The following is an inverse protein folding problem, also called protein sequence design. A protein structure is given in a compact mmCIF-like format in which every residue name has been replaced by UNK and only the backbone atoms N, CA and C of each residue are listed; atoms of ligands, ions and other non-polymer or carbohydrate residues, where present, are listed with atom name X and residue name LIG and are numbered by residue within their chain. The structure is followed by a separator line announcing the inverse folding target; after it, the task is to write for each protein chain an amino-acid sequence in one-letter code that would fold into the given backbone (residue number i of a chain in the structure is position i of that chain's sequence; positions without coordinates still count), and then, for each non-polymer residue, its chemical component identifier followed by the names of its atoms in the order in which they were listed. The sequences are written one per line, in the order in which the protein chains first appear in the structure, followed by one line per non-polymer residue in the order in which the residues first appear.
data_IF_954994218623
#
_entry.id   IF_954994218623
#
_cell.length_a   1.000
_cell.length_b   1.000
_cell.length_c   1.000
_cell.angle_alpha   90.00
_cell.angle_beta   90.00
_cell.angle_gamma   90.00
#
_symmetry.space_group_name_H-M   'P 1'
#
loop_
_entity.id
_entity.type
_entity.pdbx_description
1 polymer ?
#
# COMPACT_ATOMS: atom_id res chain seq x y z
N UNK A 1 -13.41 5.96 -2.25
CA UNK A 1 -12.20 5.74 -2.26
C UNK A 1 -10.95 6.36 -2.12
N UNK A 2 -10.34 6.96 -2.23
CA UNK A 2 -8.90 7.76 -2.48
C UNK A 2 -8.66 7.89 -4.05
N UNK A 3 -8.95 6.66 -4.57
CA UNK A 3 -9.36 6.53 -6.72
C UNK A 3 -9.90 7.79 -6.66
N UNK A 4 -11.08 7.67 -5.73
CA UNK A 4 -11.55 8.88 -6.94
C UNK A 4 -11.45 10.57 -6.81
N UNK A 5 -10.61 10.96 -5.93
CA UNK A 5 -9.99 11.63 -5.76
C UNK A 5 -8.85 12.40 -6.52
N UNK A 6 -8.34 11.50 -7.59
CA UNK A 6 -7.49 11.31 -8.53
C UNK A 6 -8.00 12.30 -9.44
N UNK A 7 -8.94 12.56 -9.92
CA UNK A 7 -9.90 13.06 -11.11
C UNK A 7 -9.63 14.43 -11.10
N UNK A 8 -9.59 15.32 -9.90
CA UNK A 8 -9.34 16.64 -9.99
C UNK A 8 -7.83 17.16 -9.18
N UNK A 9 -7.20 16.04 -9.24
CA UNK A 9 -5.78 15.86 -8.99
C UNK A 9 -5.17 17.58 -8.17
N UNK A 10 -5.95 16.63 -6.60
CA UNK A 10 -5.57 17.71 -5.62
C UNK A 10 -4.55 17.02 -4.83
N UNK A 11 -3.34 17.50 -4.72
CA UNK A 11 -2.74 16.61 -3.63
C UNK A 11 -2.79 17.07 -2.16
N UNK A 12 -3.23 18.16 -2.10
CA UNK A 12 -3.62 18.73 -1.08
C UNK A 12 -4.72 18.12 0.03
N UNK A 13 -5.50 18.04 -0.74
CA UNK A 13 -6.90 17.42 -0.29
C UNK A 13 -6.57 15.90 -0.16
N UNK A 14 -5.83 15.20 -0.61
CA UNK A 14 -4.87 13.95 -0.34
C UNK A 14 -4.20 14.09 1.05
N UNK A 15 -3.72 15.06 1.34
CA UNK A 15 -2.92 15.05 2.49
C UNK A 15 -3.64 15.24 3.44
N UNK A 16 -4.56 16.20 3.22
CA UNK A 16 -5.80 16.19 4.44
C UNK A 16 -6.26 14.40 4.92
N UNK A 17 -6.53 14.06 3.81
CA UNK A 17 -7.06 12.22 3.66
C UNK A 17 -5.94 12.18 5.13
N UNK A 18 -4.67 11.53 4.25
CA UNK A 18 -3.83 10.69 4.93
C UNK A 18 -3.71 11.38 6.47
N UNK A 19 -3.64 12.75 6.97
CA UNK A 19 -3.36 13.00 7.84
C UNK A 19 -4.50 12.53 9.30
N UNK A 20 -6.05 12.43 8.41
CA UNK A 20 -6.88 11.86 9.13
C UNK A 20 -6.79 9.88 9.09
N UNK A 21 -6.62 9.50 8.09
CA UNK A 21 -6.39 8.05 8.13
C UNK A 21 -5.20 8.09 8.84
N UNK A 22 -3.87 8.32 9.28
CA UNK A 22 -2.75 8.24 10.39
C UNK A 22 -3.78 8.53 11.49
N UNK A 23 -4.20 9.58 11.98
CA UNK A 23 -5.15 9.53 13.45
C UNK A 23 -5.62 8.83 13.71
N UNK A 24 -6.77 8.16 12.92
CA UNK A 24 -7.45 7.08 13.35
C UNK A 24 -7.17 5.78 13.54
N UNK A 25 -6.31 5.14 12.50
CA UNK A 25 -5.44 4.30 12.44
C UNK A 25 -4.36 4.63 14.01
N UNK A 26 -4.02 5.07 14.67
CA UNK A 26 -3.30 5.37 15.97
C UNK A 26 -4.12 5.52 17.23
N UNK A 27 -4.98 5.95 17.29
CA UNK A 27 -6.01 5.92 17.81
C UNK A 27 -6.99 4.58 18.30
N UNK A 28 -6.69 3.85 17.01
CA UNK A 28 -7.40 2.24 17.12
C UNK A 28 -6.02 1.61 17.73
N UNK A 29 -4.80 1.81 17.96
CA UNK A 29 -3.50 1.41 18.03
C UNK A 29 -2.73 0.67 17.20
N UNK A 30 -3.70 0.42 15.73
CA UNK A 30 -2.95 1.10 14.44
C UNK A 30 -1.18 1.34 14.58
N UNK A 31 0.02 0.73 13.90
CA UNK A 31 0.77 1.89 13.85
C UNK A 31 1.05 1.90 11.96
N UNK A 32 1.06 0.98 11.33
CA UNK A 32 1.24 0.86 10.15
C UNK A 32 -0.25 0.96 9.01
N UNK A 33 0.23 1.81 7.53
CA UNK A 33 -0.93 1.78 6.80
C UNK A 33 -0.32 1.51 5.54
N UNK A 34 -1.29 0.29 4.79
CA UNK A 34 -0.84 -0.36 3.75
C UNK A 34 -1.17 0.63 2.83
N UNK A 35 -1.15 1.22 2.56
CA UNK A 35 -1.13 2.32 1.54
C UNK A 35 -0.31 3.53 1.58
N UNK A 36 -0.33 4.35 0.48
CA UNK A 36 -0.75 4.45 -0.48
C UNK A 36 -0.54 3.14 -1.66
N UNK A 37 -1.18 2.76 -2.65
CA UNK A 37 -1.16 1.77 -3.89
C UNK A 37 -0.89 2.77 -4.63
N UNK A 38 0.66 2.58 -5.51
CA UNK A 38 1.39 3.01 -6.69
C UNK A 38 1.27 2.63 -7.91
N UNK A 39 0.89 1.46 -7.92
CA UNK A 39 0.63 0.63 -9.36
C UNK A 39 -0.36 1.85 -10.19
N UNK A 40 0.18 1.83 -11.34
CA UNK A 40 -0.12 2.10 -12.56
C UNK A 40 -1.34 1.32 -13.39
N UNK A 41 -2.49 1.89 -13.70
CA UNK A 41 -3.87 1.36 -14.12
C UNK A 41 -3.23 1.12 -15.32
N UNK A 42 -2.68 0.54 -16.27
CA UNK A 42 -1.92 0.11 -17.58
C UNK A 42 -2.78 -0.49 -18.16
N UNK A 43 -3.70 -1.73 -17.49
CA UNK A 43 -4.13 -2.67 -17.75
C UNK A 43 -5.89 -2.56 -17.50
N UNK A 44 -6.77 -2.05 -17.90
CA UNK A 44 -7.79 -2.50 -17.97
C UNK A 44 -8.72 -3.51 -17.23
N UNK A 45 -8.23 -4.60 -16.99
CA UNK A 45 -8.92 -6.11 -17.15
C UNK A 45 -8.29 -6.62 -16.05
N UNK A 46 -7.33 -5.70 -15.39
CA UNK A 46 -6.50 -5.96 -13.74
C UNK A 46 -7.70 -5.37 -13.01
N UNK A 47 -7.60 -6.66 -12.06
CA UNK A 47 -9.01 -6.82 -11.02
C UNK A 47 -8.64 -5.77 -9.80
N UNK A 48 -7.43 -4.69 -9.77
CA UNK A 48 -7.26 -3.82 -9.00
C UNK A 48 -7.21 -2.42 -9.27
N UNK A 49 -7.61 -2.24 -10.32
CA UNK A 49 -6.98 -0.89 -11.23
C UNK A 49 -8.13 -0.18 -10.22
N UNK A 50 -9.41 -0.36 -9.36
CA UNK A 50 -10.06 0.74 -8.52
C UNK A 50 -9.14 1.11 -7.48
N UNK A 51 -8.32 0.55 -7.43
CA UNK A 51 -7.19 0.68 -5.75
C UNK A 51 -6.43 1.74 -6.35
N UNK A 52 -6.00 2.47 -7.71
CA UNK A 52 -5.19 2.52 -7.91
C UNK A 52 -5.18 4.40 -8.15
N UNK A 53 -4.22 5.21 -8.38
CA UNK A 53 -4.51 6.58 -8.73
C UNK A 53 -4.10 6.78 -9.95
N UNK A 54 -4.47 5.97 -11.06
CA UNK A 54 -4.87 5.73 -12.21
C UNK A 54 -3.49 5.32 -13.11
N UNK A 55 -3.40 5.59 -14.44
CA UNK A 55 -2.44 5.38 -15.61
C UNK A 55 -0.87 6.79 -15.69
N UNK A 56 -1.38 7.46 -14.98
CA UNK A 56 -0.30 8.72 -15.42
C UNK A 56 1.04 8.86 -14.06
N UNK A 57 1.61 8.26 -14.28
CA UNK A 57 2.91 8.11 -13.10
C UNK A 57 3.11 9.30 -12.56
N UNK A 58 3.35 10.48 -13.07
CA UNK A 58 3.36 11.77 -13.10
C UNK A 58 2.24 12.38 -11.74
N UNK A 59 1.08 11.82 -12.21
CA UNK A 59 -0.25 12.21 -10.98
C UNK A 59 0.15 11.08 -9.92
N UNK A 60 0.29 9.65 -9.93
CA UNK A 60 0.40 9.15 -9.05
C UNK A 60 1.94 9.34 -8.07
N UNK A 61 2.70 9.57 -8.75
CA UNK A 61 3.67 9.78 -7.58
C UNK A 61 3.46 11.08 -6.87
N UNK A 62 2.81 12.00 -7.07
CA UNK A 62 2.71 13.88 -6.58
C UNK A 62 1.10 13.05 -5.27
N UNK A 63 0.34 12.16 -6.01
CA UNK A 63 -0.71 12.03 -4.89
C UNK A 63 -0.05 11.02 -3.98
N UNK A 64 0.57 9.96 -4.26
CA UNK A 64 1.46 9.06 -3.57
C UNK A 64 2.17 9.96 -2.59
N UNK A 65 3.31 11.06 -2.51
CA UNK A 65 3.79 11.75 -1.97
C UNK A 65 2.71 12.57 -0.81
N UNK A 66 1.87 12.76 -1.23
CA UNK A 66 0.99 13.83 -0.80
C UNK A 66 -0.05 12.55 0.90
N UNK A 67 -0.06 11.65 0.21
CA UNK A 67 -0.45 10.63 0.79
C UNK A 67 0.38 10.36 2.08
N UNK A 68 1.64 9.88 1.64
CA UNK A 68 2.24 9.53 2.47
C UNK A 68 2.80 10.92 3.66
N UNK A 69 3.34 11.99 3.44
CA UNK A 69 3.29 13.58 3.90
C UNK A 69 2.05 13.49 5.01
N UNK A 70 0.67 13.52 4.32
CA UNK A 70 -0.09 13.42 5.57
C UNK A 70 -0.50 12.10 6.37
N UNK A 71 0.45 10.74 6.39
CA UNK A 71 0.56 9.85 6.78
C UNK A 71 1.66 10.22 8.23
N UNK A 72 2.24 10.78 8.10
CA UNK A 72 3.51 11.02 9.09
C UNK A 72 4.52 11.55 8.36
N UNK A 73 4.97 11.43 6.77
CA UNK A 73 6.09 12.49 6.21
C UNK A 73 7.57 11.47 7.00
N UNK A 74 7.28 10.37 7.55
CA UNK A 74 8.23 10.08 7.98
C UNK A 74 8.97 10.22 9.60
N UNK A 75 8.15 11.22 10.02
CA UNK A 75 8.40 11.75 11.41
C UNK A 75 7.45 10.98 12.52
N UNK A 76 8.35 9.97 12.96
CA UNK A 76 7.74 9.15 13.63
C UNK A 76 7.53 9.02 15.15
N UNK A 77 7.82 10.45 15.68
CA UNK A 77 7.98 11.42 16.67
C UNK A 77 6.75 11.42 17.02
N UNK A 78 5.74 12.08 16.09
CA UNK A 78 4.44 12.81 16.53
C UNK A 78 3.41 11.71 16.23
N UNK A 79 2.34 11.61 17.38
CA UNK A 79 1.71 10.37 18.48
C UNK A 79 0.16 10.41 17.13
N UNK A 80 0.58 10.82 16.28
CA UNK A 80 -0.57 10.37 14.79
C UNK A 80 0.13 9.99 13.61
N UNK A 81 1.29 9.66 13.79
CA UNK A 81 2.14 9.31 12.76
C UNK A 81 2.01 8.20 12.31
N UNK A 82 2.02 7.51 10.99
CA UNK A 82 1.66 6.19 10.68
C UNK A 82 2.56 5.72 9.81
N UNK A 83 3.40 4.64 9.35
CA UNK A 83 4.41 4.04 8.64
C UNK A 83 3.75 4.23 7.72
N UNK A 84 3.64 5.04 6.77
CA UNK A 84 3.32 4.43 4.91
C UNK A 84 3.92 3.29 4.06
N UNK A 85 3.28 2.32 4.20
CA UNK A 85 3.56 1.08 3.17
C UNK A 85 3.23 1.33 1.76
N UNK A 86 3.77 1.77 0.66
CA UNK A 86 4.14 1.55 -0.71
C UNK A 86 3.86 0.57 -1.34
N UNK A 87 2.44 0.15 -1.96
CA UNK A 87 2.15 -0.67 -2.85
C UNK A 87 1.86 -0.90 -3.98
N UNK A 88 1.98 -1.71 -5.27
CA UNK A 88 2.81 -2.95 -4.67
C UNK A 88 4.35 -3.22 -5.32
N UNK A 89 5.24 -3.04 -4.80
CA UNK A 89 6.84 -2.90 -5.60
C UNK A 89 7.31 -4.46 -6.54
N UNK A 90 6.51 -4.21 -7.72
CA UNK A 90 6.61 -3.26 -8.63
C UNK A 90 6.38 -3.91 -9.94
N UNK A 91 5.61 -2.99 -10.17
CA UNK A 91 4.67 -3.15 -11.94
C UNK A 91 3.63 -4.00 -11.64
N UNK A 92 2.79 -3.84 -10.85
CA UNK A 92 2.07 -5.37 -10.61
C UNK A 92 0.61 -4.68 -11.38
N UNK A 93 0.19 -3.78 -12.14
CA UNK A 93 -1.22 -3.16 -12.99
C UNK A 93 -0.78 -3.53 -14.32
N UNK A 94 0.32 -3.83 -14.69
CA UNK A 94 0.47 -4.99 -16.14
C UNK A 94 0.59 -6.25 -15.97
N UNK A 95 0.14 -6.99 -15.26
CA UNK A 95 -0.02 -8.58 -15.21
C UNK A 95 -0.02 -8.83 -15.92
N UNK A 96 0.35 -10.20 -17.19
CA UNK A 96 -0.21 -10.68 -18.32
C UNK A 96 -1.33 -10.93 -18.27
N UNK A 97 -2.01 -10.56 -19.38
CA UNK A 97 -3.79 -10.86 -19.81
C UNK A 97 -4.73 -10.18 -18.15
N UNK A 98 -4.13 -9.42 -17.50
CA UNK A 98 -5.08 -8.65 -16.52
C UNK A 98 -4.99 -9.37 -15.43
N UNK A 99 -4.58 -10.64 -15.43
CA UNK A 99 -4.81 -11.78 -14.61
C UNK A 99 -3.92 -10.86 -13.12
N UNK A 100 -4.56 -11.34 -12.15
CA UNK A 100 -3.72 -11.00 -10.52
C UNK A 100 -3.08 -11.93 -10.28
N UNK A 101 -1.78 -11.06 -10.06
CA UNK A 101 -0.36 -11.99 -9.84
C UNK A 101 0.31 -12.84 -10.79
N UNK A 102 -0.29 -12.85 -12.47
CA UNK A 102 0.61 -12.97 -13.52
C UNK A 102 1.96 -12.34 -13.73
N UNK A 103 2.87 -13.06 -14.76
CA UNK A 103 4.13 -12.09 -14.72
C UNK A 103 3.72 -10.97 -15.38
N UNK A 104 4.54 -9.42 -14.91
CA UNK A 104 4.63 -8.79 -15.50
C UNK A 104 5.87 -8.75 -16.73
N UNK A 105 6.17 -8.16 -17.97
CA UNK A 105 6.74 -7.98 -18.90
C UNK A 105 7.04 -6.21 -19.14
N UNK A 106 8.38 -5.74 -18.77
CA UNK A 106 8.85 -4.42 -18.57
C UNK A 106 9.95 -4.01 -18.78
N UNK A 107 10.76 -3.24 -19.96
CA UNK A 107 12.24 -3.42 -20.23
C UNK A 107 12.51 -2.43 -19.31
N UNK A 108 13.98 -2.43 -19.06
CA UNK A 108 14.11 -1.32 -17.87
C UNK A 108 14.46 0.10 -18.08
N UNK A 109 13.97 0.26 -19.46
CA UNK A 109 13.62 1.73 -19.38
C UNK A 109 12.07 2.24 -19.16
N UNK A 110 11.45 1.32 -19.21
CA UNK A 110 10.13 1.31 -19.38
C UNK A 110 10.00 1.45 -17.69
N UNK A 111 10.15 0.54 -16.72
CA UNK A 111 10.14 0.44 -15.14
C UNK A 111 11.18 1.90 -14.64
N UNK A 112 12.27 2.65 -15.37
CA UNK A 112 12.29 3.73 -14.54
C UNK A 112 12.01 4.88 -14.97
N UNK A 113 11.20 5.07 -16.50
CA UNK A 113 10.33 5.98 -16.72
C UNK A 113 8.60 5.88 -16.57
N UNK A 114 8.61 4.76 -16.20
CA UNK A 114 7.39 4.54 -15.46
C UNK A 114 6.71 4.29 -14.11
N UNK A 115 7.02 3.33 -13.71
CA UNK A 115 6.71 2.61 -12.65
C UNK A 115 7.29 2.49 -11.26
N UNK A 116 8.92 2.96 -11.62
CA UNK A 116 9.83 3.36 -10.39
C UNK A 116 9.58 5.07 -9.54
N UNK A 117 9.70 6.09 -10.74
CA UNK A 117 9.30 7.50 -10.37
C UNK A 117 8.14 7.56 -9.36
N UNK A 118 7.14 6.75 -8.80
CA UNK A 118 5.99 7.02 -8.15
C UNK A 118 7.06 6.36 -6.38
N UNK A 119 7.06 5.51 -6.51
CA UNK A 119 7.63 5.04 -5.71
C UNK A 119 8.64 5.95 -5.10
N UNK A 120 9.71 6.20 -5.85
CA UNK A 120 11.03 7.22 -5.43
C UNK A 120 10.60 8.43 -4.79
N UNK A 121 9.43 9.03 -5.07
CA UNK A 121 8.93 10.11 -5.08
C UNK A 121 7.93 9.78 -3.29
N UNK A 122 7.78 8.81 -3.06
CA UNK A 122 6.90 8.71 -2.09
C UNK A 122 8.21 8.08 -0.82
N UNK A 123 9.10 7.27 -0.99
CA UNK A 123 10.25 7.45 -0.31
C UNK A 123 10.98 9.06 -0.09
N UNK A 124 11.12 9.47 -0.88
CA UNK A 124 11.75 10.80 -0.50
C UNK A 124 10.62 11.88 0.29
N UNK A 125 9.74 11.43 0.62
CA UNK A 125 8.53 12.28 1.20
C UNK A 125 8.80 11.32 2.45
N UNK A 126 9.31 10.48 2.96
CA UNK A 126 8.98 9.95 3.72
C UNK A 126 8.70 8.56 4.37
N UNK A 127 8.50 7.83 3.22
CA UNK A 127 7.85 6.75 3.81
C UNK A 127 8.88 5.50 4.24
N UNK A 128 8.62 4.71 4.75
CA UNK A 128 9.26 3.87 5.76
C UNK A 128 8.61 2.27 5.63
N UNK A 129 7.79 2.02 5.27
CA UNK A 129 7.62 0.63 4.30
C UNK A 129 7.31 0.48 3.29
N UNK A 130 7.67 -0.87 2.10
CA UNK A 130 7.28 -0.92 0.73
C UNK A 130 6.40 -2.43 0.80
N UNK A 131 6.26 -2.86 0.27
CA UNK A 131 4.81 -4.10 0.15
C UNK A 131 5.53 -4.20 -1.31
N UNK A 132 6.27 -5.92 -1.07
CA UNK A 132 6.20 -6.51 -2.96
C UNK A 132 5.06 -7.39 -3.44
N UNK A 133 5.08 -7.22 -4.73
CA UNK A 133 4.09 -7.63 -5.22
C UNK A 133 4.28 -9.06 -5.16
N UNK A 134 2.91 -9.75 -5.93
CA UNK A 134 2.47 -11.00 -6.15
C UNK A 134 3.05 -11.67 -7.54
N UNK A 135 3.27 -10.33 -8.37
CA UNK A 135 3.51 -11.00 -10.10
C UNK A 135 5.40 -11.26 -9.72
N UNK A 136 5.61 -11.78 -10.81
CA UNK A 136 6.96 -12.13 -11.20
C UNK A 136 7.44 -10.52 -12.40
N UNK A 137 8.69 -10.25 -12.63
CA UNK A 137 9.33 -9.74 -14.12
C UNK A 137 10.12 -10.61 -13.88
N UNK A 138 10.16 -10.50 -15.34
CA UNK A 138 11.36 -11.13 -15.92
C UNK A 138 11.75 -13.00 -15.80
N UNK A 139 10.51 -13.58 -14.79
CA UNK A 139 10.39 -14.71 -14.15
C UNK A 139 11.02 -14.70 -12.79
N UNK A 140 11.64 -13.45 -12.65
CA UNK A 140 11.99 -13.18 -10.95
C UNK A 140 10.91 -13.27 -10.39
N UNK A 141 10.01 -13.56 -9.24
CA UNK A 141 8.91 -13.20 -8.42
C UNK A 141 9.57 -12.08 -7.65
N UNK A 142 8.52 -11.05 -7.57
CA UNK A 142 8.78 -9.69 -6.90
C UNK A 142 9.48 -9.57 -5.50
N UNK A 143 9.16 -10.72 -5.06
CA UNK A 143 9.29 -11.10 -3.82
C UNK A 143 10.43 -11.45 -3.45
N UNK A 144 11.14 -12.25 -4.38
CA UNK A 144 12.39 -12.99 -4.56
C UNK A 144 13.88 -12.66 -4.96
N UNK A 145 13.33 -11.31 -6.05
CA UNK A 145 13.79 -10.01 -6.56
C UNK A 145 14.74 -9.47 -5.80
N UNK A 146 15.91 -9.76 -5.65
CA UNK A 146 17.44 -9.35 -4.64
C UNK A 146 17.79 -8.19 -5.24
N UNK A 147 17.99 -8.08 -7.18
CA UNK A 147 18.33 -7.07 -7.87
C UNK A 147 16.96 -5.33 -7.61
N UNK A 148 15.69 -5.63 -7.46
CA UNK A 148 14.62 -4.94 -7.07
C UNK A 148 14.75 -4.49 -5.98
N UNK A 149 14.80 -5.59 -4.59
CA UNK A 149 14.99 -5.15 -3.22
C UNK A 149 16.14 -4.59 -2.72
N UNK A 150 17.14 -5.04 -2.85
CA UNK A 150 18.87 -5.13 -1.93
C UNK A 150 19.13 -3.98 -3.57
N UNK A 151 20.07 -4.42 -4.61
CA UNK A 151 20.48 -3.91 -5.02
C UNK A 151 19.90 -2.17 -5.32
N UNK A 152 18.08 -1.95 -6.11
CA UNK A 152 18.02 -0.92 -6.48
C UNK A 152 17.46 -0.14 -5.21
N UNK A 153 16.63 -0.91 -4.34
CA UNK A 153 15.96 -0.34 -2.84
C UNK A 153 16.63 0.31 -2.01
N UNK A 154 17.39 -0.70 -1.44
CA UNK A 154 18.59 -0.51 -0.71
C UNK A 154 19.99 0.09 -0.80
N UNK A 155 20.64 -0.48 -1.81
CA UNK A 155 21.49 0.41 -2.04
C UNK A 155 21.51 1.33 -2.93
N UNK A 156 21.12 1.68 -3.91
CA UNK A 156 21.30 2.49 -5.12
C UNK A 156 20.03 3.75 -4.28
N UNK A 157 19.47 4.03 -3.68
CA UNK A 157 17.84 4.66 -3.22
C UNK A 157 18.10 5.15 -1.84
N UNK A 158 18.95 3.92 -1.01
CA UNK A 158 19.23 4.11 0.36
C UNK A 158 18.31 4.07 1.19
N UNK A 159 17.05 3.13 0.52
CA UNK A 159 15.69 3.09 1.52
C UNK A 159 16.33 2.62 2.74
N UNK A 160 15.85 3.12 4.36
CA UNK A 160 16.11 2.64 5.27
C UNK A 160 15.01 1.94 6.12
N UNK A 161 14.03 2.30 5.59
CA UNK A 161 12.76 1.45 6.09
C UNK A 161 12.81 -0.03 6.05
N UNK A 162 11.37 -0.64 6.46
CA UNK A 162 11.27 -2.16 6.17
C UNK A 162 10.35 -2.45 4.64
N UNK A 163 10.99 -3.75 4.13
CA UNK A 163 10.45 -4.53 3.51
C UNK A 163 9.26 -5.37 3.43
N UNK A 164 8.31 -5.69 3.47
CA UNK A 164 7.11 -6.64 4.05
C UNK A 164 6.74 -7.00 2.89
N UNK A 165 5.99 -8.45 2.96
CA UNK A 165 5.52 -9.36 1.34
C UNK A 165 4.61 -8.95 1.87
N UNK A 166 3.59 -9.23 0.26
CA UNK A 166 2.03 -9.43 0.50
C UNK A 166 1.56 -10.55 0.99
N UNK A 167 0.53 -10.45 1.41
CA UNK A 167 -0.43 -11.87 1.86
C UNK A 167 -0.15 -12.88 1.41
N UNK A 168 0.85 -14.15 1.98
CA UNK A 168 1.29 -14.70 1.73
C UNK A 168 2.18 -15.14 0.18
N UNK A 169 2.87 -14.06 0.02
CA UNK A 169 3.47 -13.87 -1.33
C UNK A 169 4.88 -14.49 -0.89
N UNK A 170 5.76 -15.16 -0.29
CA UNK A 170 6.31 -15.71 0.31
C UNK A 170 6.21 -17.09 -0.10
N UNK A 171 5.31 -17.58 0.21
CA UNK A 171 4.44 -18.92 0.13
C UNK A 171 4.46 -18.94 -1.26
N UNK A 172 3.98 -17.92 -2.17
CA UNK A 172 4.08 -17.93 -3.49
C UNK A 172 5.23 -18.54 -3.92
N UNK A 173 6.44 -18.01 -3.59
CA UNK A 173 7.84 -18.24 -4.31
C UNK A 173 7.50 -20.07 -4.42
N UNK A 174 7.18 -20.45 -3.85
CA UNK A 174 7.43 -22.15 -3.68
C UNK A 174 6.03 -22.77 -4.56
N UNK A 175 5.14 -21.84 -4.01
CA UNK A 175 3.54 -22.46 -4.22
C UNK A 175 2.95 -22.02 -5.52
N UNK A 176 3.22 -21.09 -6.00
CA UNK A 176 2.69 -20.53 -7.67
C UNK A 176 3.66 -19.67 -8.70
N UNK A 177 5.03 -19.75 -8.21
CA UNK A 177 5.73 -19.45 -9.19
C UNK A 177 6.97 -20.40 -9.34
N UNK A 178 6.85 -21.02 -8.62
CA UNK A 178 7.45 -22.75 -8.42
C UNK A 178 8.80 -22.39 -8.41
N UNK A 179 9.39 -21.61 -8.49
CA UNK A 179 10.77 -21.23 -8.67
C UNK A 179 11.97 -21.94 -6.85
N UNK A 180 11.48 -22.10 -5.91
CA UNK A 180 11.51 -22.87 -4.64
C UNK A 180 10.97 -24.10 -4.56
N UNK A 181 11.94 -24.88 -4.51
CA UNK A 181 11.30 -26.76 -4.17
C UNK A 181 10.81 -26.65 -2.75
N UNK A 182 11.00 -26.10 -1.66
CA UNK A 182 10.44 -25.84 -0.34
C UNK A 182 10.00 -25.02 0.09
N UNK A 183 9.44 -24.39 1.31
CA UNK A 183 9.26 -23.68 2.09
C UNK A 183 10.25 -22.67 2.65
N UNK A 184 11.57 -23.72 2.69
CA UNK A 184 12.23 -22.86 3.72
C UNK A 184 13.53 -22.39 2.50
N UNK A 185 13.23 -22.87 1.18
CA UNK A 185 13.97 -22.39 0.14
C UNK A 185 13.42 -21.18 -0.39
N UNK A 186 12.36 -21.04 -0.53
CA UNK A 186 10.95 -19.55 -0.50
C UNK A 186 11.53 -18.51 0.69
N UNK A 187 11.34 -18.97 1.61
CA UNK A 187 11.94 -18.34 3.08
C UNK A 187 13.46 -17.90 3.08
N UNK A 188 14.26 -18.42 2.21
CA UNK A 188 15.38 -18.03 2.09
C UNK A 188 15.84 -17.20 1.16
N UNK A 189 15.35 -17.27 0.00
CA UNK A 189 14.99 -16.68 -0.95
C UNK A 189 14.79 -14.90 -1.23
N UNK A 190 13.15 -15.00 -0.28
CA UNK A 190 12.71 -13.89 0.14
C UNK A 190 13.56 -13.14 1.32
N UNK A 191 14.36 -13.54 1.99
CA UNK A 191 15.18 -12.98 2.97
C UNK A 191 16.30 -12.63 2.30
N UNK A 192 17.18 -12.99 1.68
CA UNK A 192 17.94 -12.92 0.65
C UNK A 192 18.06 -11.92 -0.31
N UNK A 193 16.94 -11.78 -0.69
CA UNK A 193 15.77 -10.68 -1.82
C UNK A 193 16.21 -8.99 -0.95
N UNK A 194 16.40 -9.25 0.73
CA UNK A 194 16.02 -8.16 1.34
C UNK A 194 14.17 -7.96 2.10
N UNK A 195 13.46 -8.68 2.14
CA UNK A 195 11.97 -8.96 2.61
C UNK A 195 12.46 -8.88 4.16
N UNK A 196 11.45 -8.32 5.11
CA UNK A 196 12.21 -8.13 6.35
C UNK A 196 11.03 -8.68 7.33
N UNK A 197 9.63 -8.94 6.73
CA UNK A 197 8.08 -8.93 7.43
C UNK A 197 7.76 -9.91 6.45
N UNK A 198 6.76 -11.23 7.02
CA UNK A 198 6.33 -12.26 6.11
C UNK A 198 4.86 -11.53 6.63
N UNK A 199 4.02 -11.24 5.82
CA UNK A 199 2.80 -10.78 6.16
C UNK A 199 1.74 -11.98 5.85
N UNK A 200 1.26 -12.33 7.37
CA UNK A 200 0.21 -13.59 6.81
C UNK A 200 0.55 -15.01 7.01
N UNK A 201 1.57 -14.99 6.08
CA UNK A 201 2.10 -16.29 6.00
C UNK A 201 2.92 -17.07 7.08
N UNK A 202 3.36 -18.51 7.21
CA UNK A 202 4.18 -19.02 8.50
C UNK A 202 5.59 -19.54 7.20
N UNK A 203 6.09 -18.39 6.27
CA UNK A 203 6.88 -19.30 5.68
C UNK A 203 8.88 -19.01 6.48
N UNK A 204 8.74 -18.21 7.14
CA UNK A 204 9.51 -17.77 7.87
C UNK A 204 9.66 -17.91 9.46
N UNK A 205 9.03 -18.88 9.90
CA UNK A 205 9.25 -20.05 10.82
C UNK A 205 9.94 -21.07 10.12
N UNK A 206 10.55 -21.26 9.31
CA UNK A 206 11.37 -21.72 8.39
C UNK A 206 13.01 -21.48 8.51
N UNK A 207 13.22 -20.15 9.00
CA UNK A 207 14.58 -19.62 8.70
C UNK A 207 15.68 -20.18 9.91
N UNK A 208 14.76 -20.27 11.10
CA UNK A 208 15.73 -20.69 12.12
C UNK A 208 16.13 -22.04 11.81
N UNK A 209 15.93 -23.17 11.31
CA UNK A 209 16.74 -23.94 10.49
C UNK A 209 17.78 -23.42 9.08
N UNK A 210 17.11 -22.90 8.90
CA UNK A 210 18.47 -22.30 7.52
C UNK A 210 19.43 -21.45 8.13
N UNK A 211 19.29 -20.80 9.82
CA UNK A 211 20.53 -20.35 10.25
C UNK A 211 21.46 -21.73 10.77
N UNK A 212 20.51 -22.50 11.86
CA UNK A 212 21.22 -23.43 12.53
C UNK A 212 21.99 -24.38 11.28
N UNK A 213 21.74 -24.44 9.98
CA UNK A 213 22.03 -25.69 9.09
C UNK A 213 23.03 -24.63 8.12
N UNK A 214 23.21 -23.72 8.59
CA UNK A 214 24.46 -22.58 7.92
C UNK A 214 24.02 -21.98 6.51
N UNK A 215 22.58 -22.40 6.19
CA UNK A 215 22.08 -21.61 4.75
C UNK A 215 21.98 -20.22 4.69
N UNK A 216 21.27 -19.34 5.93
CA UNK A 216 21.65 -18.25 5.79
C UNK A 216 22.34 -18.48 7.01
N UNK A 217 23.50 -16.64 7.03
CA UNK A 217 24.17 -16.34 7.78
C UNK A 217 23.08 -15.40 9.10
N UNK A 218 23.60 -15.32 10.28
CA UNK A 218 22.25 -15.21 11.55
C UNK A 218 22.45 -13.47 11.57
N UNK A 219 23.79 -12.89 10.86
CA UNK A 219 24.47 -11.37 10.77
C UNK A 219 23.01 -10.68 9.41
N UNK A 220 22.61 -11.89 8.47
CA UNK A 220 21.63 -11.50 7.49
C UNK A 220 20.11 -11.30 8.36
N UNK A 221 19.91 -12.60 9.30
CA UNK A 221 18.72 -12.18 9.87
C UNK A 221 18.64 -11.34 11.37
N UNK A 222 20.02 -11.02 11.84
CA UNK A 222 19.93 -9.66 12.78
C UNK A 222 19.46 -8.38 12.41
N UNK A 223 19.94 -8.01 11.00
CA UNK A 223 20.14 -7.21 9.84
C UNK A 223 18.51 -6.93 9.49
N UNK A 224 17.81 -7.87 9.54
CA UNK A 224 15.93 -7.87 8.68
C UNK A 224 15.13 -7.44 10.45
N UNK A 225 15.79 -8.25 11.46
CA UNK A 225 15.29 -7.99 12.75
C UNK A 225 15.59 -6.21 13.16
N UNK A 226 16.84 -5.89 12.99
CA UNK A 226 17.70 -4.61 13.31
C UNK A 226 16.44 -3.46 12.73
N UNK A 227 16.18 -3.42 11.46
CA UNK A 227 14.93 -2.47 10.48
C UNK A 227 13.81 -2.74 11.49
N UNK A 228 13.68 -3.24 11.58
CA UNK A 228 11.50 -3.92 12.18
C UNK A 228 11.54 -3.10 13.56
N UNK A 229 12.76 -3.72 14.67
CA UNK A 229 12.94 -2.89 15.79
C UNK A 229 13.17 -1.75 15.83
N UNK A 230 14.52 -1.15 15.13
CA UNK A 230 14.43 0.16 14.70
C UNK A 230 13.11 1.32 14.72
N UNK A 231 12.08 0.65 14.11
CA UNK A 231 10.95 1.68 13.75
C UNK A 231 9.97 1.68 14.82
N UNK A 232 9.93 0.52 15.21
CA UNK A 232 9.24 -0.09 16.58
C UNK A 232 9.90 1.49 18.27
N UNK A 233 11.19 1.11 17.67
CA UNK A 233 11.80 2.38 19.17
C UNK A 233 11.45 3.72 18.55
N UNK A 234 11.80 3.86 17.12
CA UNK A 234 11.37 5.65 16.91
C UNK A 234 9.96 5.71 16.85
N UNK A 235 9.31 4.50 17.36
CA UNK A 235 7.94 5.13 17.11
C UNK A 235 6.90 4.89 18.40
N UNK A 236 8.39 5.09 19.95
CA UNK A 236 8.02 5.05 21.02
C UNK A 236 7.30 3.55 21.52
N UNK A 237 7.12 2.69 21.18
CA UNK A 237 6.45 1.45 20.83
C UNK A 237 6.44 0.54 22.28
N UNK A 238 7.73 0.61 22.90
CA UNK A 238 8.62 -0.07 23.90
C UNK A 238 8.26 0.71 25.10
N UNK A 239 8.28 2.25 25.43
CA UNK A 239 7.92 3.37 26.20
C UNK A 239 6.56 3.30 26.39
N UNK A 240 5.25 3.30 25.27
CA UNK A 240 4.13 3.03 25.35
C UNK A 240 3.37 3.20 24.23
N UNK A 241 2.88 1.14 24.71
CA UNK A 241 2.62 0.80 23.39
C UNK A 241 1.14 0.73 23.05
N UNK A 242 0.32 1.50 24.26
CA UNK A 242 -1.19 1.57 24.72
C UNK A 242 -1.90 2.50 23.98
N UNK A 243 -2.98 2.81 23.71
CA UNK A 243 -4.24 4.02 23.38
C UNK A 243 -5.35 3.46 24.13
N UNK A 244 -5.78 4.61 24.63
CA UNK A 244 -7.28 5.10 25.28
C UNK A 244 -7.78 4.48 24.63
N UNK A 245 -9.07 3.77 24.94
CA UNK A 245 -10.30 3.31 24.06
C UNK A 245 -11.49 4.42 24.23
N UNK A 246 -11.31 5.64 25.20
CA UNK A 246 -12.35 6.40 25.19
C UNK A 246 -12.04 7.67 24.53
N UNK A 247 -10.93 7.46 24.48
CA UNK A 247 -10.27 8.55 23.41
C UNK A 247 -10.98 8.13 21.55
N UNK A 248 -10.24 7.04 21.52
CA UNK A 248 -10.87 6.17 20.13
C UNK A 248 -12.27 6.59 19.74
N UNK A 249 -12.68 6.26 20.73
CA UNK A 249 -14.66 6.28 20.87
C UNK A 249 -15.27 7.65 20.13
N UNK A 250 -14.09 8.60 21.01
CA UNK A 250 -14.95 10.10 21.03
C UNK A 250 -14.04 10.66 19.71
N UNK A 251 -13.02 10.35 19.37
CA UNK A 251 -12.24 10.81 18.30
C UNK A 251 -11.92 10.02 16.71
N UNK A 252 -12.66 8.58 16.79
CA UNK A 252 -12.11 8.28 15.42
C UNK A 252 -13.87 8.34 14.83
N UNK A 253 -13.93 8.79 13.57
CA UNK A 253 -14.91 9.03 12.79
C UNK A 253 -15.64 10.33 13.47
N UNK A 254 -14.66 11.32 13.86
CA UNK A 254 -15.22 12.43 14.41
C UNK A 254 -15.84 13.28 13.22
N UNK A 255 -16.48 14.63 13.15
CA UNK A 255 -17.38 15.38 13.03
C UNK A 255 -16.68 15.76 11.53
N UNK A 256 -15.22 16.27 12.00
CA UNK A 256 -14.41 16.86 10.98
C UNK A 256 -13.88 15.92 9.89
N UNK A 257 -13.62 14.65 10.47
CA UNK A 257 -13.66 13.25 9.52
C UNK A 257 -14.32 13.07 8.50
N UNK A 258 -15.89 13.27 9.16
CA UNK A 258 -17.10 12.82 8.31
C UNK A 258 -17.37 14.06 7.46
N UNK A 259 -16.90 15.60 7.84
CA UNK A 259 -17.33 16.65 6.63
C UNK A 259 -15.83 16.37 5.82
N UNK A 260 -14.54 16.16 6.18
CA UNK A 260 -13.70 15.86 5.03
C UNK A 260 -13.97 14.64 4.35
N UNK A 261 -14.33 13.53 4.38
CA UNK A 261 -15.34 13.09 3.60
C UNK A 261 -16.65 13.07 2.69
N UNK A 262 -16.86 14.03 3.35
CA UNK A 262 -17.66 14.77 2.38
C UNK A 262 -17.70 15.49 1.35
N UNK A 263 -16.37 16.33 1.50
CA UNK A 263 -15.56 17.21 0.85
C UNK A 263 -15.00 16.02 -0.28
N UNK A 264 -14.05 15.32 0.32
CA UNK A 264 -13.67 14.59 -0.94
C UNK A 264 -14.86 13.77 -1.69
N UNK A 265 -15.50 13.28 -1.29
CA UNK A 265 -16.76 12.35 -2.46
C UNK A 265 -17.27 13.78 -3.11
N UNK A 266 -17.65 14.77 -2.63
CA UNK A 266 -17.70 15.74 -3.48
C UNK A 266 -16.63 16.43 -4.83
N UNK A 267 -15.76 16.10 -3.99
CA UNK A 267 -14.10 16.87 -5.10
C UNK A 267 -14.69 15.48 -6.12
N UNK A 268 -14.70 14.54 -5.90
CA UNK A 268 -14.48 13.74 -7.00
C UNK A 268 -15.58 13.33 -8.16
N UNK A 269 -16.71 13.77 -7.84
CA UNK A 269 -17.85 13.71 -8.85
C UNK A 269 -17.10 14.38 -9.96
N UNK A 270 -17.11 13.60 -11.08
CA UNK A 270 -16.66 14.53 -12.23
C UNK A 270 -18.39 14.30 -13.63
N UNK A 271 -18.52 15.62 -13.86
CA UNK A 271 -19.38 15.96 -14.56
C UNK A 271 -19.11 15.57 -16.17
N UNK A 272 -19.40 14.27 -16.68
CA UNK A 272 -19.20 13.64 -17.82
C UNK A 272 -20.13 14.18 -19.12
N UNK A 273 -21.38 14.35 -18.60
CA UNK A 273 -22.34 14.90 -19.72
C UNK A 273 -23.49 15.58 -19.10
N UNK A 274 -23.68 16.85 -19.90
CA UNK A 274 -24.75 17.15 -19.06
C UNK A 274 -25.67 17.97 -20.60
N UNK A 275 -26.30 17.46 -21.41
CA UNK A 275 -27.40 17.60 -22.31
C UNK A 275 -28.27 18.39 -21.73
N UNK A 276 -28.75 19.21 -23.05
CA UNK A 276 -30.07 20.28 -22.62
C UNK A 276 -29.85 20.90 -21.03
N UNK A 277 -28.92 21.49 -20.53
CA UNK A 277 -28.70 21.85 -18.92
C UNK A 277 -29.85 21.24 -18.03
N UNK A 278 -29.71 19.92 -18.29
CA UNK A 278 -30.36 18.57 -17.09
C UNK A 278 -30.43 19.21 -15.63
N UNK A 279 -28.82 19.19 -15.49
CA UNK A 279 -28.24 19.66 -14.19
C UNK A 279 -27.72 21.07 -14.41
N UNK A 280 -27.81 21.69 -12.59
CA UNK A 280 -28.72 21.11 -11.25
C UNK A 280 -29.83 20.30 -11.42
N UNK A 281 -30.33 19.58 -11.16
CA UNK A 281 -31.86 19.10 -10.87
C UNK A 281 -32.55 20.08 -10.02
N UNK A 282 -33.83 20.48 -10.59
CA UNK A 282 -35.07 20.71 -9.81
C UNK A 282 -35.35 20.38 -8.61
N UNK A 283 -35.08 20.56 -7.25
CA UNK A 283 -34.93 19.71 -5.95
C UNK A 283 -36.14 19.71 -5.36
N UNK A 284 -37.20 19.70 -6.22
CA UNK A 284 -38.91 19.31 -6.34
C UNK A 284 -39.26 18.18 -7.28
N UNK A 285 -37.97 18.28 -8.13
CA UNK A 285 -38.45 17.24 -9.63
C UNK A 285 -38.28 15.55 -8.32
N UNK A 286 -39.39 14.36 -9.14
CA UNK A 286 -39.31 13.20 -8.60
C UNK A 286 -38.27 12.44 -9.24
N UNK A 287 -37.14 11.97 -8.67
CA UNK A 287 -35.87 11.30 -8.91
C UNK A 287 -36.40 9.43 -8.41
N UNK A 288 -36.19 8.46 -9.58
CA UNK A 288 -35.82 7.47 -9.46
C UNK A 288 -34.43 6.38 -9.29
N UNK A 289 -33.39 6.34 -8.55
CA UNK A 289 -32.59 5.96 -7.80
C UNK A 289 -32.45 4.38 -8.24
N UNK A 290 -32.13 4.14 -9.20
CA UNK A 290 -31.95 2.80 -9.59
C UNK A 290 -30.35 2.28 -9.99
N UNK A 291 -30.14 0.82 -9.10
CA UNK A 291 -29.08 0.09 -9.91
C UNK A 291 -28.97 -0.62 -8.58
N UNK A 292 -27.98 -1.84 -8.43
CA UNK A 292 -27.72 -2.63 -7.43
C UNK A 292 -26.59 -1.84 -6.19
N UNK A 293 -26.53 -1.04 -5.94
CA UNK A 293 -25.70 -0.17 -4.79
C UNK A 293 -26.44 1.14 -4.53
N UNK A 294 -28.19 1.23 -5.52
CA UNK A 294 -29.07 2.39 -4.94
C UNK A 294 -29.24 2.53 -3.34
N UNK A 295 -29.69 1.31 -3.17
CA UNK A 295 -29.89 1.22 -1.30
C UNK A 295 -28.99 -0.01 -0.61
N UNK A 296 -27.30 -0.17 -0.91
CA UNK A 296 -27.06 -1.22 -0.21
C UNK A 296 -25.81 -0.55 0.50
N UNK A 297 -25.44 -0.22 1.41
CA UNK A 297 -24.38 0.39 2.53
C UNK A 297 -23.33 -0.69 2.85
N UNK A 298 -23.38 -2.19 2.48
CA UNK A 298 -22.80 -2.94 2.69
C UNK A 298 -21.52 -2.81 1.11
N UNK A 299 -21.96 -2.32 -0.12
CA UNK A 299 -21.18 -2.31 -1.16
C UNK A 299 -20.10 -1.03 -1.00
N UNK A 300 -20.52 -0.02 -0.29
CA UNK A 300 -20.25 1.03 0.39
C UNK A 300 -18.70 0.87 1.49
N UNK A 301 -19.07 0.07 1.91
CA UNK A 301 -17.59 -0.44 2.61
C UNK A 301 -16.02 -1.10 2.11
N UNK A 302 -16.23 -1.39 0.61
CA UNK A 302 -14.79 -1.69 0.09
C UNK A 302 -14.67 -3.42 0.37
N UNK A 303 -13.86 -3.87 0.01
CA UNK A 303 -13.10 -5.40 0.63
C UNK A 303 -12.96 -5.50 2.26
N UNK A 304 -12.41 -4.47 2.72
CA UNK A 304 -11.48 -4.34 4.26
C UNK A 304 -13.23 -4.42 5.39
N UNK A 305 -13.81 -5.35 5.39
CA UNK A 305 -14.75 -5.47 5.69
C UNK A 305 -14.46 -6.30 7.83
N UNK A 306 -13.36 -5.26 8.14
CA UNK A 306 -13.50 -5.32 9.58
C UNK A 306 -14.64 -5.13 10.62
N UNK A 307 -15.43 -6.27 11.07
CA UNK A 307 -16.55 -6.12 12.50
C UNK A 307 -17.26 -4.64 11.72
N UNK A 308 -18.44 -4.76 11.13
CA UNK A 308 -19.73 -4.13 11.26
C UNK A 308 -20.38 -5.06 11.51
N UNK A 309 -20.65 -5.56 12.78
CA UNK A 309 -21.88 -6.32 13.38
C UNK A 309 -22.60 -4.55 14.08
#
# INVERSE_FOLDING_TARGET
SAASDVYKRQPQLIREVGKAIGKEIRLQGGHISYGPVLDLARDPRWSRVEETFGEDPVLTGEIGKAMVEGLGGGDLSHPYSTLATLKHFLAYGISESGQNGNPSFAGIRELHENFLPPFRQAIDAGALSVMTSYNSMDGVPCTANHSLLTELLRNEWKFRGIVVSDLYSIEGIHQSHFVAPTMEEAAILALSAGVDVDLGGDAYMNLMNAVNTGRISKTALDASVARVLRLKFEMGLFENPYVDPEKAKKEVRSEESVTLARRVAQASITLLKNEHSLLPLNKNRKVALIGPNADNRYNMLGDCLLYTS
#
